data_IF_462664829864
#
_entry.id   IF_462664829864
#
_cell.length_a   1.000
_cell.length_b   1.000
_cell.length_c   1.000
_cell.angle_alpha   90.00
_cell.angle_beta   90.00
_cell.angle_gamma   90.00
#
_symmetry.space_group_name_H-M   'P 1'
#
loop_
_entity.id
_entity.type
_entity.pdbx_description
1 polymer ?
#
# COMPACT_ATOMS: atom_id res chain seq x y z
N UNK A 1 9.35 -8.37 -17.90
CA UNK A 1 8.97 -8.43 -15.91
C UNK A 1 7.72 -8.21 -16.25
N UNK A 2 7.28 -8.77 -14.79
CA UNK A 2 6.12 -9.54 -14.27
C UNK A 2 5.60 -8.08 -13.30
N UNK A 3 4.33 -7.95 -13.53
CA UNK A 3 3.39 -7.23 -12.02
C UNK A 3 4.04 -7.82 -10.86
N UNK A 4 4.57 -6.82 -9.88
CA UNK A 4 4.41 -7.54 -8.56
C UNK A 4 3.16 -7.98 -7.57
N UNK A 5 3.13 -9.22 -7.42
CA UNK A 5 1.99 -9.30 -6.35
C UNK A 5 2.27 -8.99 -4.96
N UNK A 6 0.82 -8.10 -4.67
CA UNK A 6 0.66 -7.85 -3.51
C UNK A 6 0.23 -9.09 -2.18
N UNK A 7 0.45 -8.39 -0.69
CA UNK A 7 0.48 -9.20 -0.39
C UNK A 7 -1.22 -9.00 0.34
N UNK A 8 -1.97 -7.72 0.21
CA UNK A 8 -3.42 -7.27 -0.16
C UNK A 8 -3.22 -5.92 -0.54
N UNK A 9 -4.56 -6.22 -1.79
CA UNK A 9 -5.43 -4.71 -2.61
C UNK A 9 -6.58 -5.07 -2.11
N UNK A 10 -6.78 -3.35 -1.63
CA UNK A 10 -8.25 -2.99 -2.00
C UNK A 10 -8.54 -2.43 -3.09
N UNK A 11 -8.98 -2.98 -3.76
CA UNK A 11 -9.61 -2.78 -5.22
C UNK A 11 -11.11 -2.57 -5.19
N UNK A 12 -11.85 -1.12 -6.44
CA UNK A 12 -13.14 -0.81 -6.54
C UNK A 12 -13.88 -2.08 -6.94
N UNK A 13 -15.10 -1.73 -6.53
CA UNK A 13 -16.08 -3.34 -7.65
C UNK A 13 -16.58 -4.14 -6.27
N UNK A 14 -17.18 -5.33 -6.74
CA UNK A 14 -17.51 -6.36 -5.92
C UNK A 14 -17.24 -7.28 -6.09
N UNK A 15 -17.87 -8.35 -6.00
CA UNK A 15 -17.37 -9.92 -6.06
C UNK A 15 -17.59 -10.55 -7.58
N UNK A 16 -18.19 -9.53 -8.09
CA UNK A 16 -18.45 -10.01 -9.48
C UNK A 16 -17.92 -9.09 -10.76
N UNK A 17 -17.14 -8.77 -10.31
CA UNK A 17 -16.61 -7.04 -11.06
C UNK A 17 -15.50 -7.45 -11.60
N UNK A 18 -14.98 -8.95 -11.18
CA UNK A 18 -13.36 -9.15 -12.10
C UNK A 18 -13.79 -10.93 -12.26
N UNK A 19 -14.30 -11.24 -13.33
CA UNK A 19 -14.69 -12.53 -13.07
C UNK A 19 -13.61 -13.53 -14.34
N UNK A 20 -13.10 -12.82 -14.91
CA UNK A 20 -12.36 -12.91 -16.53
C UNK A 20 -11.13 -12.62 -16.06
N UNK A 21 -10.91 -11.18 -15.55
CA UNK A 21 -9.29 -10.58 -15.58
C UNK A 21 -9.01 -9.78 -13.67
N UNK A 22 -8.04 -10.00 -13.82
CA UNK A 22 -7.65 -9.15 -12.54
C UNK A 22 -7.33 -7.65 -12.74
N UNK A 23 -8.31 -7.23 -11.14
CA UNK A 23 -8.08 -5.64 -11.55
C UNK A 23 -6.75 -4.84 -11.76
N UNK A 24 -6.63 -3.65 -12.34
CA UNK A 24 -5.29 -3.13 -12.98
C UNK A 24 -5.41 -2.18 -12.28
N UNK A 25 -4.17 -1.53 -11.90
CA UNK A 25 -3.33 -0.36 -11.58
C UNK A 25 -4.55 0.84 -10.77
N UNK A 26 -5.25 1.13 -12.09
CA UNK A 26 -6.59 2.01 -11.99
C UNK A 26 -7.59 1.45 -11.38
N UNK A 27 -7.74 0.48 -10.70
CA UNK A 27 -8.50 -0.14 -9.65
C UNK A 27 -8.51 -0.02 -8.46
N UNK A 28 -6.93 -0.22 -8.79
CA UNK A 28 -6.08 -0.39 -6.72
C UNK A 28 -6.85 1.13 -6.28
N UNK A 29 -7.52 1.21 -4.53
CA UNK A 29 -7.04 1.85 -3.56
C UNK A 29 -6.56 2.40 -3.04
N UNK A 30 -5.58 0.87 -2.71
CA UNK A 30 -4.53 0.99 -1.56
C UNK A 30 -4.09 -0.50 -2.00
N UNK A 31 -2.81 -0.55 -1.95
CA UNK A 31 -1.61 -1.45 -2.18
C UNK A 31 -0.78 -1.79 -0.77
N UNK A 32 -0.84 -3.50 0.06
CA UNK A 32 -0.72 -3.33 1.39
C UNK A 32 0.54 -4.39 1.63
N UNK A 33 2.04 -4.36 1.70
CA UNK A 33 2.99 -5.08 2.04
C UNK A 33 3.20 -5.52 3.70
N UNK A 34 3.34 -6.73 4.16
CA UNK A 34 3.30 -7.82 5.16
C UNK A 34 5.16 -7.54 4.82
N UNK A 35 6.13 -6.30 5.79
CA UNK A 35 7.38 -6.95 5.40
C UNK A 35 8.20 -7.30 6.78
N UNK A 36 7.95 -8.80 6.48
CA UNK A 36 9.69 -9.39 7.44
C UNK A 36 11.06 -9.00 6.71
N UNK A 37 11.22 -10.28 6.07
CA UNK A 37 12.58 -10.26 5.43
C UNK A 37 12.83 -9.53 4.07
N UNK A 38 11.07 -8.65 3.44
CA UNK A 38 11.25 -8.20 2.40
C UNK A 38 10.98 -6.73 2.28
N UNK A 39 11.38 -6.38 3.48
CA UNK A 39 11.39 -4.71 3.49
C UNK A 39 12.25 -3.84 2.77
N UNK A 40 13.61 -4.45 2.33
CA UNK A 40 14.06 -3.70 1.61
C UNK A 40 13.77 -3.66 -0.32
N UNK A 41 13.07 -4.94 -0.57
CA UNK A 41 12.39 -4.84 -2.17
C UNK A 41 11.55 -4.08 -1.88
N UNK A 42 10.30 -4.25 -0.75
CA UNK A 42 8.82 -3.19 -0.88
C UNK A 42 9.55 -2.03 -0.57
N UNK A 43 10.30 -1.47 0.14
CA UNK A 43 10.83 -0.30 -0.13
C UNK A 43 11.14 0.42 -1.37
N UNK A 44 12.13 -0.23 -2.14
CA UNK A 44 12.93 -0.03 -3.25
C UNK A 44 11.99 -0.60 -4.47
N UNK A 45 12.07 -1.59 -5.12
CA UNK A 45 11.61 -2.01 -6.21
C UNK A 45 10.14 -1.88 -6.41
N UNK A 46 9.50 -2.55 -5.56
CA UNK A 46 7.92 -2.53 -5.91
C UNK A 46 7.36 -1.30 -5.52
N UNK A 47 7.74 -0.77 -4.19
CA UNK A 47 7.14 1.12 -4.38
C UNK A 47 8.00 1.88 -5.65
N UNK A 48 8.87 1.58 -6.40
CA UNK A 48 9.28 2.34 -7.48
C UNK A 48 8.28 1.79 -8.70
N UNK A 49 7.54 0.71 -8.62
CA UNK A 49 6.32 0.30 -9.52
C UNK A 49 5.02 0.80 -9.51
N UNK A 50 4.83 0.35 -7.92
CA UNK A 50 3.65 1.09 -7.93
C UNK A 50 3.51 2.52 -7.34
N UNK A 51 4.10 3.02 -7.66
CA UNK A 51 4.62 4.85 -7.73
C UNK A 51 4.26 5.18 -9.30
N UNK A 52 4.89 4.20 -10.18
CA UNK A 52 5.00 4.77 -11.87
C UNK A 52 3.68 4.21 -12.07
N UNK A 53 2.99 3.08 -11.84
CA UNK A 53 1.17 2.75 -11.98
C UNK A 53 0.31 3.67 -11.48
N UNK A 54 0.82 4.81 -10.57
CA UNK A 54 -0.54 5.81 -9.74
C UNK A 54 -1.01 5.36 -9.24
N UNK A 55 -0.97 3.95 -7.99
CA UNK A 55 -1.52 3.61 -7.33
C UNK A 55 -1.40 4.49 -5.92
N UNK A 56 -2.83 5.10 -5.58
CA UNK A 56 -2.89 6.66 -4.55
C UNK A 56 -2.17 6.01 -3.49
N UNK A 57 -2.33 4.76 -2.73
CA UNK A 57 -2.22 4.56 -1.52
C UNK A 57 -1.01 3.08 -1.65
N UNK A 58 0.28 3.53 -1.05
CA UNK A 58 0.89 2.48 -0.47
C UNK A 58 1.02 2.26 1.07
N UNK A 59 1.34 1.04 1.49
CA UNK A 59 1.15 0.47 3.11
C UNK A 59 2.18 -0.87 2.69
N UNK A 60 3.15 -0.08 3.88
CA UNK A 60 4.44 -1.28 4.43
C UNK A 60 4.00 -1.55 5.80
N UNK A 61 3.59 -2.81 6.31
CA UNK A 61 3.82 -3.24 7.20
C UNK A 61 4.89 -3.92 7.88
N UNK A 62 5.95 -2.92 8.59
CA UNK A 62 7.59 -3.16 8.58
C UNK A 62 7.58 -3.94 10.03
N UNK A 63 7.81 -5.55 9.93
CA UNK A 63 7.41 -5.74 11.21
C UNK A 63 9.18 -5.79 11.86
N UNK A 64 9.88 -5.96 11.72
CA UNK A 64 11.43 -5.87 12.13
C UNK A 64 11.17 -4.42 12.81
N UNK A 65 10.97 -3.18 12.54
CA UNK A 65 11.50 -2.19 13.35
C UNK A 65 9.94 -1.90 13.67
N UNK A 66 8.36 -2.51 13.74
CA UNK A 66 7.35 -2.44 14.45
C UNK A 66 6.41 -1.01 14.10
N UNK A 67 6.79 -1.07 12.80
CA UNK A 67 5.92 0.63 11.79
C UNK A 67 5.29 -0.10 11.22
N UNK A 68 4.35 1.10 10.89
CA UNK A 68 3.35 1.14 9.74
C UNK A 68 3.61 2.31 8.63
N UNK A 69 4.15 1.56 7.39
CA UNK A 69 4.79 3.02 6.38
C UNK A 69 3.21 3.07 5.75
N UNK A 70 3.26 4.63 5.60
CA UNK A 70 1.58 5.46 4.61
C UNK A 70 2.82 6.07 3.77
N UNK A 71 2.59 5.46 2.25
CA UNK A 71 2.89 6.26 0.82
C UNK A 71 1.82 6.47 0.14
N UNK A 72 2.04 8.13 0.20
CA UNK A 72 1.09 8.58 -0.77
C UNK A 72 1.63 9.73 -1.78
N UNK A 73 0.41 10.35 -2.67
CA UNK A 73 0.86 11.62 -3.58
C UNK A 73 2.33 11.05 -4.38
N UNK A 74 1.98 9.59 -5.40
CA UNK A 74 2.44 9.21 -5.93
C UNK A 74 3.28 9.71 -7.29
N UNK A 75 4.04 10.14 -7.55
CA UNK A 75 4.94 11.40 -8.15
C UNK A 75 5.84 11.06 -9.01
N UNK A 76 6.98 12.08 -9.69
CA UNK A 76 7.67 11.26 -10.84
C UNK A 76 7.35 11.45 -11.92
N UNK A 77 8.25 11.12 -13.03
CA UNK A 77 8.54 10.25 -14.72
C UNK A 77 8.31 8.99 -14.74
N UNK A 78 8.30 8.64 -15.74
CA UNK A 78 8.52 7.40 -15.88
C UNK A 78 9.58 6.38 -15.87
N UNK A 79 10.11 7.15 -15.55
CA UNK A 79 12.35 6.85 -15.62
C UNK A 79 12.48 7.11 -14.47
N UNK A 80 11.45 7.68 -13.14
CA UNK A 80 11.99 8.16 -11.79
C UNK A 80 10.59 7.92 -10.86
N UNK A 81 9.84 7.41 -10.94
CA UNK A 81 8.77 7.66 -10.30
C UNK A 81 8.70 6.95 -8.60
N UNK A 82 8.05 7.69 -7.48
CA UNK A 82 7.71 7.71 -6.44
C UNK A 82 7.09 8.38 -5.87
N UNK A 83 6.45 8.02 -4.25
CA UNK A 83 5.86 8.81 -3.76
C UNK A 83 6.01 10.23 -2.95
N UNK A 84 5.19 11.21 -3.03
CA UNK A 84 5.97 12.33 -2.98
C UNK A 84 6.19 12.60 -0.83
N UNK A 85 4.84 11.70 -0.04
CA UNK A 85 4.78 11.57 1.35
C UNK A 85 5.04 10.05 1.86
N UNK A 86 5.69 10.00 2.84
CA UNK A 86 5.45 8.80 3.74
C UNK A 86 5.51 9.19 5.41
N UNK A 87 4.35 8.86 5.79
CA UNK A 87 4.30 9.07 6.99
C UNK A 87 4.36 7.44 7.73
N UNK A 88 5.25 7.82 8.86
CA UNK A 88 5.42 6.54 9.62
C UNK A 88 4.43 6.33 11.11
N UNK A 89 3.76 5.35 11.25
CA UNK A 89 3.10 5.23 12.41
C UNK A 89 3.49 3.92 13.31
N UNK A 90 3.48 4.04 14.79
CA UNK A 90 3.93 3.64 15.69
C UNK A 90 2.75 2.89 16.34
N UNK A 91 2.93 1.09 17.01
CA UNK A 91 1.61 0.71 17.77
C UNK A 91 0.62 1.88 18.44
N UNK A 92 1.01 2.72 19.23
CA UNK A 92 0.15 3.34 20.01
C UNK A 92 -0.87 4.35 18.61
N UNK A 93 -0.06 4.68 17.73
CA UNK A 93 -1.50 5.30 16.60
C UNK A 93 -2.02 4.65 16.01
N UNK A 94 -3.07 5.75 15.36
CA UNK A 94 -3.97 5.10 14.53
C UNK A 94 -4.12 5.79 12.90
N UNK A 95 -4.06 5.24 12.22
CA UNK A 95 -4.32 5.31 10.96
C UNK A 95 -5.07 5.33 9.90
N UNK A 96 -6.09 6.09 9.11
CA UNK A 96 -6.73 6.53 8.57
C UNK A 96 -6.72 5.79 7.15
N UNK A 97 -8.11 4.85 6.96
CA UNK A 97 -8.23 4.32 5.66
C UNK A 97 -8.73 5.19 4.62
N UNK A 98 -8.01 6.09 3.67
CA UNK A 98 -9.11 6.48 2.86
C UNK A 98 -8.75 5.94 1.44
N UNK A 99 -9.82 5.60 0.81
CA UNK A 99 -10.48 5.20 -0.32
C UNK A 99 -11.44 6.32 -0.81
N UNK A 100 -10.98 7.46 -2.18
CA UNK A 100 -11.33 8.11 -3.30
C UNK A 100 -11.45 9.28 -2.20
N UNK A 101 -10.63 9.56 -1.12
CA UNK A 101 -10.86 10.86 -0.52
C UNK A 101 -12.01 10.75 0.71
N UNK A 102 -12.87 9.33 0.54
CA UNK A 102 -13.65 9.38 2.01
C UNK A 102 -12.88 8.83 2.95
N UNK A 103 -13.10 8.77 4.52
CA UNK A 103 -12.77 8.34 5.67
C UNK A 103 -13.72 6.96 5.46
N UNK A 104 -12.89 5.83 5.45
CA UNK A 104 -13.45 4.43 5.80
C UNK A 104 -13.76 4.23 7.12
N UNK A 105 -12.73 3.89 8.08
CA UNK A 105 -12.72 3.81 9.08
C UNK A 105 -10.60 3.80 9.43
N UNK A 106 -10.67 4.49 11.04
CA UNK A 106 -9.54 4.46 11.50
C UNK A 106 -8.58 3.07 11.96
N UNK A 107 -8.11 2.82 11.98
CA UNK A 107 -7.77 1.12 12.09
C UNK A 107 -6.60 1.55 13.32
N UNK A 108 -6.30 1.03 14.70
CA UNK A 108 -5.27 1.08 15.42
C UNK A 108 -4.32 0.67 15.03
N UNK A 109 -3.42 0.72 14.89
CA UNK A 109 -1.79 0.46 14.66
C UNK A 109 -2.01 -0.67 15.71
N UNK A 110 -1.88 -0.89 16.61
CA UNK A 110 -1.57 -1.60 17.75
C UNK A 110 -2.05 -3.42 17.19
N UNK A 111 -2.88 -3.11 16.64
CA UNK A 111 -3.97 -4.35 15.81
C UNK A 111 -3.82 -5.09 14.71
N UNK A 112 -3.14 -3.91 13.82
CA UNK A 112 -1.96 -5.00 12.36
C UNK A 112 -0.64 -5.66 13.51
N UNK A 113 0.03 -4.71 14.11
CA UNK A 113 1.39 -5.58 15.10
C UNK A 113 1.12 -6.38 15.94
N UNK A 114 0.02 -7.00 15.90
CA UNK A 114 -0.51 -7.75 17.34
C UNK A 114 -0.09 -8.90 16.98
N UNK A 115 -0.12 -9.22 15.52
CA UNK A 115 0.03 -10.99 15.34
C UNK A 115 0.80 -10.78 14.31
N UNK A 116 1.89 -10.28 14.27
CA UNK A 116 3.89 -10.55 13.86
C UNK A 116 4.93 -10.53 14.97
#
# INVERSE_FOLDING_TARGET
DSEPEPDVAIVRGDEDSYPTQHPTAADVGTIIEISDSTLESDRSDKLRVYARARVPVYWIINLPDRQFEVYTLPNGSESSPAYGQCDIYRPADNVLLLLDGVIVTHIPISELLRSA
#
